data_IF_473478387698
#
_entry.id   IF_473478387698
#
_cell.length_a   1.000
_cell.length_b   1.000
_cell.length_c   1.000
_cell.angle_alpha   90.00
_cell.angle_beta   90.00
_cell.angle_gamma   90.00
#
_symmetry.space_group_name_H-M   'P 1'
#
loop_
_entity.id
_entity.type
_entity.pdbx_description
1 polymer ?
#
# COMPACT_ATOMS: atom_id res chain seq x y z
N UNK A 1 8.46 -8.56 7.86
CA UNK A 1 8.00 -9.06 9.24
C UNK A 1 9.43 -10.79 8.71
N UNK A 2 8.96 -11.42 8.22
CA UNK A 2 9.76 -12.29 7.79
C UNK A 2 11.01 -12.66 7.41
N UNK A 3 11.50 -11.31 6.91
CA UNK A 3 12.46 -11.19 6.21
C UNK A 3 13.77 -11.03 7.59
N UNK A 4 13.11 -10.72 8.65
CA UNK A 4 13.70 -9.93 10.40
C UNK A 4 14.08 -8.45 9.95
N UNK A 5 14.16 -7.79 9.09
CA UNK A 5 14.36 -6.27 9.19
C UNK A 5 13.65 -5.54 9.58
N UNK A 6 11.95 -5.91 9.72
CA UNK A 6 11.02 -4.66 10.12
C UNK A 6 10.02 -5.35 10.80
N UNK A 7 9.65 -4.77 12.17
CA UNK A 7 8.07 -4.98 13.22
C UNK A 7 7.31 -4.50 12.20
N UNK A 8 6.23 -4.95 12.37
CA UNK A 8 5.16 -4.29 11.50
C UNK A 8 4.02 -3.72 12.82
N UNK A 9 3.54 -2.78 12.70
CA UNK A 9 2.91 -1.60 13.82
C UNK A 9 1.20 -2.51 12.84
N UNK A 10 0.62 -3.41 13.35
CA UNK A 10 -0.93 -3.90 12.34
C UNK A 10 -1.35 -3.25 12.91
N UNK A 11 -1.81 -1.58 13.96
CA UNK A 11 -2.96 -0.40 14.15
C UNK A 11 -2.96 0.39 12.91
N UNK A 12 -2.02 0.56 12.60
CA UNK A 12 -1.63 1.32 11.11
C UNK A 12 -2.19 0.14 9.75
N UNK A 13 -1.90 -0.45 9.69
CA UNK A 13 -2.20 -1.80 8.55
C UNK A 13 -4.50 -1.63 8.47
N UNK A 14 -4.62 -1.45 7.44
CA UNK A 14 -6.42 -2.01 6.77
C UNK A 14 -5.92 -3.58 6.34
N UNK A 15 -7.28 -4.35 7.21
CA UNK A 15 -7.68 -5.70 6.35
C UNK A 15 -7.74 -5.62 5.04
N UNK A 16 -7.25 -6.68 4.14
CA UNK A 16 -7.50 -6.52 2.90
C UNK A 16 -9.02 -7.08 3.04
N UNK A 17 -10.13 -6.37 2.11
CA UNK A 17 -11.21 -6.81 2.02
C UNK A 17 -11.70 -7.85 0.62
N UNK A 18 -10.63 -8.58 -0.32
CA UNK A 18 -11.18 -9.12 -0.97
C UNK A 18 -10.16 -10.91 -0.74
N UNK A 19 -11.39 -11.58 -0.59
CA UNK A 19 -10.95 -12.78 0.28
C UNK A 19 -11.25 -12.91 1.78
N UNK A 20 -11.89 -12.01 2.14
CA UNK A 20 -11.40 -11.93 3.66
C UNK A 20 -12.98 -12.42 3.69
N UNK A 21 -13.48 -13.63 4.63
CA UNK A 21 -14.21 -14.39 5.21
C UNK A 21 -15.81 -13.22 5.36
N UNK A 22 -15.01 -12.14 6.47
CA UNK A 22 -15.98 -10.99 7.28
C UNK A 22 -16.17 -10.14 6.54
N UNK A 23 -15.82 -9.99 5.04
CA UNK A 23 -16.79 -8.86 4.49
C UNK A 23 -17.42 -9.31 3.50
N UNK A 24 -17.82 -10.46 4.01
CA UNK A 24 -19.26 -11.23 3.39
C UNK A 24 -20.25 -11.45 4.14
N UNK A 25 -19.71 -12.50 5.02
CA UNK A 25 -20.83 -13.16 5.71
C UNK A 25 -19.79 -13.86 6.86
N UNK A 26 -18.55 -14.00 7.51
CA UNK A 26 -17.98 -14.23 8.38
C UNK A 26 -17.07 -16.11 7.86
N UNK A 27 -17.63 -16.46 6.93
CA UNK A 27 -17.40 -17.70 6.78
C UNK A 27 -17.05 -18.18 5.50
N UNK A 28 -15.44 -18.82 5.36
CA UNK A 28 -14.90 -19.51 4.83
C UNK A 28 -15.24 -19.59 3.31
N UNK A 29 -14.77 -18.78 2.22
CA UNK A 29 -15.19 -19.09 1.22
C UNK A 29 -14.61 -20.07 0.40
N UNK A 30 -14.78 -21.18 0.22
CA UNK A 30 -14.65 -22.40 -0.05
C UNK A 30 -13.98 -22.40 -1.49
N UNK A 31 -12.86 -23.23 -1.80
CA UNK A 31 -12.17 -23.18 -2.75
C UNK A 31 -11.89 -21.93 -3.68
N UNK A 32 -11.71 -20.92 -2.35
CA UNK A 32 -10.90 -19.25 -2.74
C UNK A 32 -9.39 -19.40 -3.21
N UNK A 33 -9.01 -18.93 -4.31
CA UNK A 33 -7.26 -19.01 -5.02
C UNK A 33 -7.35 -20.11 -5.26
N UNK A 34 -7.95 -21.32 -5.31
CA UNK A 34 -7.73 -22.52 -6.14
C UNK A 34 -8.54 -23.34 -6.95
N UNK A 35 -9.76 -22.65 -6.58
CA UNK A 35 -10.47 -22.92 -7.74
C UNK A 35 -11.06 -21.83 -9.07
N UNK A 36 -11.87 -22.50 -9.94
CA UNK A 36 -11.91 -21.26 -10.80
C UNK A 36 -12.98 -19.92 -10.22
N UNK A 37 -12.46 -18.94 -10.69
CA UNK A 37 -13.17 -17.65 -9.66
C UNK A 37 -14.64 -17.80 -10.36
N UNK A 38 -15.22 -18.20 -11.58
CA UNK A 38 -16.11 -17.57 -12.26
C UNK A 38 -17.24 -18.76 -11.40
N UNK A 39 -16.61 -19.56 -10.45
CA UNK A 39 -17.72 -20.47 -10.00
C UNK A 39 -17.85 -20.53 -8.00
N UNK A 40 -16.58 -20.25 -7.52
CA UNK A 40 -16.17 -20.02 -6.10
C UNK A 40 -16.59 -18.06 -5.62
N UNK A 41 -16.17 -17.29 -7.08
CA UNK A 41 -16.26 -16.07 -6.23
C UNK A 41 -17.81 -15.40 -5.36
N UNK A 42 -17.60 -14.69 -4.37
CA UNK A 42 -18.66 -14.10 -4.60
C UNK A 42 -19.21 -13.06 -5.18
N UNK A 43 -20.64 -13.22 -5.38
CA UNK A 43 -20.91 -11.96 -6.35
C UNK A 43 -20.36 -10.77 -5.65
N UNK A 44 -20.33 -9.78 -7.10
CA UNK A 44 -19.68 -8.64 -7.30
C UNK A 44 -18.52 -8.43 -6.84
N UNK A 45 -17.48 -9.82 -6.81
CA UNK A 45 -15.83 -10.03 -7.36
C UNK A 45 -15.74 -9.44 -8.70
N UNK A 46 -16.27 -10.46 -9.61
CA UNK A 46 -16.43 -10.63 -11.38
C UNK A 46 -17.30 -9.13 -11.37
N UNK A 47 -16.54 -7.92 -12.24
CA UNK A 47 -17.54 -7.10 -13.36
C UNK A 47 -18.16 -8.15 -13.80
N UNK A 48 -19.54 -7.40 -13.88
CA UNK A 48 -20.05 -7.57 -14.98
C UNK A 48 -21.04 -6.51 -16.22
N UNK A 49 -22.04 -6.28 -16.85
CA UNK A 49 -22.80 -5.27 -17.86
C UNK A 49 -23.41 -5.36 -16.97
N UNK A 50 -23.86 -5.23 -15.46
CA UNK A 50 -24.64 -4.64 -15.22
C UNK A 50 -24.16 -4.39 -13.25
N UNK A 51 -23.19 -4.58 -12.82
CA UNK A 51 -22.39 -3.62 -12.33
C UNK A 51 -20.99 -3.58 -12.36
N UNK A 52 -20.25 -2.21 -12.30
CA UNK A 52 -19.19 -2.39 -12.57
C UNK A 52 -18.74 -1.78 -11.78
N UNK A 53 -18.99 -1.52 -10.26
CA UNK A 53 -18.75 -1.52 -9.12
C UNK A 53 -17.87 -2.20 -8.36
N UNK A 54 -16.39 -2.33 -7.80
CA UNK A 54 -15.33 -2.51 -7.22
C UNK A 54 -16.07 -3.21 -5.73
N UNK A 55 -15.88 -4.20 -5.58
CA UNK A 55 -16.18 -5.30 -4.24
C UNK A 55 -16.32 -4.58 -2.87
N UNK A 56 -15.38 -3.74 -2.84
CA UNK A 56 -15.20 -2.68 -1.48
C UNK A 56 -16.24 -1.79 -1.62
N UNK A 57 -17.18 -1.18 -2.46
CA UNK A 57 -18.04 -0.21 -2.86
C UNK A 57 -17.56 0.96 -2.90
N UNK A 58 -16.12 0.83 -3.21
CA UNK A 58 -15.10 2.14 -3.23
C UNK A 58 -15.13 3.18 -4.38
N UNK A 59 -15.06 1.68 -5.35
CA UNK A 59 -14.87 2.47 -6.48
C UNK A 59 -15.56 1.77 -7.96
N UNK A 60 -15.70 2.52 -8.60
CA UNK A 60 -17.08 2.25 -10.11
C UNK A 60 -15.92 2.81 -11.49
N UNK A 61 -15.58 1.83 -12.40
CA UNK A 61 -15.43 1.43 -13.66
C UNK A 61 -16.44 2.27 -14.64
N UNK A 62 -15.92 2.78 -15.69
CA UNK A 62 -16.73 3.22 -16.43
C UNK A 62 -16.11 2.25 -18.14
N UNK A 63 -14.61 1.73 -17.85
CA UNK A 63 -14.37 0.30 -18.53
C UNK A 63 -14.51 -0.81 -18.32
N UNK A 64 -14.61 -1.55 -19.63
CA UNK A 64 -14.80 -3.13 -19.15
C UNK A 64 -13.30 -3.79 -20.42
N UNK A 65 -12.32 -3.71 -20.03
CA UNK A 65 -10.96 -4.23 -20.45
C UNK A 65 -11.37 -5.59 -20.95
N UNK A 66 -12.19 -5.70 -22.23
CA UNK A 66 -13.23 -7.24 -22.09
C UNK A 66 -12.62 -7.48 -23.60
N UNK A 67 -11.85 -8.37 -23.91
CA UNK A 67 -11.94 -9.51 -25.02
C UNK A 67 -12.98 -10.36 -25.37
N UNK A 68 -12.94 -9.94 -26.67
CA UNK A 68 -13.99 -11.40 -27.66
C UNK A 68 -13.13 -12.40 -27.25
N UNK A 69 -14.08 -13.77 -26.91
CA UNK A 69 -13.12 -15.57 -26.91
C UNK A 69 -13.61 -15.32 -28.18
N UNK A 70 -12.84 -15.22 -29.43
CA UNK A 70 -12.89 -15.57 -30.89
C UNK A 70 -11.46 -16.07 -31.13
N UNK A 71 -11.12 -17.45 -32.22
CA UNK A 71 -10.35 -17.67 -32.53
C UNK A 71 -8.80 -16.80 -32.51
N UNK A 72 -9.94 -15.38 -32.92
CA UNK A 72 -8.30 -14.39 -32.94
C UNK A 72 -8.03 -13.97 -31.71
N UNK A 73 -8.25 -14.16 -30.60
CA UNK A 73 -7.80 -14.06 -29.49
C UNK A 73 -6.28 -14.81 -28.79
N UNK A 74 -6.43 -15.43 -29.54
CA UNK A 74 -5.37 -17.07 -29.11
C UNK A 74 -3.86 -16.68 -29.64
N UNK A 75 -4.01 -15.63 -31.06
CA UNK A 75 -2.82 -15.36 -31.50
C UNK A 75 -2.50 -13.98 -30.92
N UNK A 76 -2.42 -14.03 -30.01
CA UNK A 76 -2.24 -12.73 -28.88
C UNK A 76 -1.14 -13.55 -27.88
N UNK A 77 0.33 -12.95 -27.67
CA UNK A 77 1.04 -13.84 -26.28
C UNK A 77 0.27 -13.64 -25.23
N UNK A 78 -0.23 -12.69 -25.09
CA UNK A 78 -0.66 -12.47 -23.94
C UNK A 78 -1.78 -13.76 -23.13
N UNK A 79 -2.45 -14.75 -24.31
CA UNK A 79 -3.69 -14.90 -24.21
C UNK A 79 -3.43 -16.67 -24.47
N UNK A 80 -1.44 -16.97 -24.69
CA UNK A 80 -0.86 -18.16 -24.69
C UNK A 80 -1.64 -19.37 -23.86
N UNK A 81 -1.41 -19.02 -22.67
CA UNK A 81 -1.42 -19.53 -21.73
C UNK A 81 -3.40 -19.72 -21.44
N UNK A 82 -4.04 -18.69 -21.40
CA UNK A 82 -5.21 -18.97 -21.66
C UNK A 82 -5.88 -19.70 -22.87
N UNK A 83 -5.43 -19.93 -23.75
CA UNK A 83 -6.20 -20.38 -25.07
C UNK A 83 -5.21 -22.71 -24.70
N UNK A 84 -4.67 -22.22 -24.57
CA UNK A 84 -4.37 -23.46 -23.66
C UNK A 84 -5.69 -24.74 -23.29
N UNK A 85 -6.12 -25.66 -23.99
CA UNK A 85 -7.46 -26.51 -23.80
C UNK A 85 -7.45 -27.12 -22.21
N UNK A 86 -6.19 -26.86 -21.33
CA UNK A 86 -6.27 -27.47 -19.77
C UNK A 86 -6.40 -26.70 -19.01
N UNK A 87 -5.65 -25.23 -19.31
CA UNK A 87 -5.83 -24.22 -18.78
C UNK A 87 -7.04 -23.12 -19.11
N UNK A 88 -8.16 -23.24 -20.19
CA UNK A 88 -9.31 -22.64 -20.41
C UNK A 88 -10.34 -23.49 -19.60
N UNK A 89 -10.19 -24.38 -19.22
CA UNK A 89 -10.89 -24.75 -18.29
C UNK A 89 -11.23 -24.29 -16.79
N UNK A 90 -10.08 -23.83 -16.45
CA UNK A 90 -9.56 -23.22 -15.06
C UNK A 90 -10.25 -21.57 -15.52
N UNK A 91 -9.37 -20.98 -16.51
CA UNK A 91 -10.01 -19.65 -16.67
C UNK A 91 -10.84 -19.11 -17.20
N UNK A 92 -11.88 -20.06 -17.70
CA UNK A 92 -13.21 -19.91 -18.62
C UNK A 92 -14.15 -21.26 -18.15
N UNK A 93 -14.04 -21.52 -17.34
CA UNK A 93 -15.11 -22.79 -16.96
C UNK A 93 -16.25 -22.75 -17.56
N UNK A 94 -16.95 -21.58 -17.59
CA UNK A 94 -18.12 -20.91 -18.34
C UNK A 94 -18.57 -20.59 -19.62
N UNK A 95 -17.27 -20.89 -20.15
CA UNK A 95 -16.99 -20.39 -21.91
C UNK A 95 -17.64 -19.05 -22.34
N UNK A 96 -17.87 -18.25 -21.06
CA UNK A 96 -18.11 -16.61 -21.29
C UNK A 96 -17.53 -16.22 -22.78
N UNK A 97 -18.37 -15.73 -23.40
CA UNK A 97 -17.88 -15.40 -24.62
C UNK A 97 -16.58 -13.68 -24.54
N UNK A 98 -17.14 -13.17 -23.31
CA UNK A 98 -15.73 -11.91 -23.33
C UNK A 98 -14.52 -12.31 -21.66
N UNK A 99 -13.69 -11.89 -21.65
CA UNK A 99 -12.34 -11.86 -20.62
C UNK A 99 -11.78 -10.89 -20.39
N UNK A 100 -10.93 -10.94 -19.44
CA UNK A 100 -9.97 -9.76 -19.18
C UNK A 100 -8.66 -10.64 -19.81
N UNK A 101 -8.26 -9.42 -20.57
CA UNK A 101 -6.47 -9.44 -21.39
C UNK A 101 -5.70 -10.04 -19.75
N UNK A 102 -5.81 -9.13 -18.51
CA UNK A 102 -4.70 -9.30 -17.73
C UNK A 102 -4.05 -10.70 -16.99
N UNK A 103 -3.34 -11.47 -17.52
CA UNK A 103 -2.71 -12.04 -16.79
C UNK A 103 -2.43 -12.38 -15.62
N UNK A 104 -2.54 -11.43 -14.71
CA UNK A 104 -1.85 -11.46 -13.45
C UNK A 104 -2.62 -11.74 -12.80
N UNK A 105 -4.12 -11.01 -13.03
CA UNK A 105 -5.46 -11.78 -12.47
C UNK A 105 -6.11 -12.84 -13.07
N UNK A 106 -5.37 -13.98 -13.60
CA UNK A 106 -6.06 -15.28 -13.99
C UNK A 106 -7.27 -14.80 -15.51
N UNK A 107 -6.64 -13.62 -16.19
CA UNK A 107 -7.91 -13.41 -16.92
C UNK A 107 -9.36 -13.19 -16.42
N UNK A 108 -9.35 -12.84 -15.18
CA UNK A 108 -10.84 -12.20 -14.45
C UNK A 108 -11.37 -11.06 -15.09
N UNK A 109 -12.54 -10.76 -14.90
CA UNK A 109 -13.38 -9.69 -15.46
C UNK A 109 -13.17 -9.10 -13.74
N UNK A 110 -12.26 -7.97 -13.08
CA UNK A 110 -12.22 -7.75 -11.92
C UNK A 110 -12.41 -6.35 -12.43
N UNK A 111 -12.83 -5.53 -11.32
CA UNK A 111 -13.14 -3.92 -11.62
C UNK A 111 -11.92 -3.22 -11.72
N UNK A 112 -11.33 -2.40 -12.83
CA UNK A 112 -10.60 -1.83 -12.74
C UNK A 112 -11.06 -0.36 -12.16
N UNK A 113 -10.40 -0.31 -11.45
CA UNK A 113 -10.49 1.09 -10.58
C UNK A 113 -10.23 2.46 -10.79
N UNK A 114 -11.15 3.02 -11.58
CA UNK A 114 -11.02 4.58 -12.03
C UNK A 114 -11.41 5.72 -11.38
N UNK A 115 -12.64 5.73 -10.53
CA UNK A 115 -13.64 6.56 -10.10
C UNK A 115 -13.56 6.30 -8.71
N UNK A 116 -13.12 7.39 -7.34
CA UNK A 116 -13.02 6.44 -5.63
C UNK A 116 -14.14 8.06 -5.54
N UNK A 117 -14.18 6.90 -4.12
CA UNK A 117 -15.07 7.60 -3.58
C UNK A 117 -14.17 8.19 -2.03
N UNK A 118 -14.15 9.24 -1.42
CA UNK A 118 -13.79 9.42 -0.89
C UNK A 118 -14.23 8.93 1.06
N UNK A 119 -13.79 9.17 1.39
CA UNK A 119 -13.76 8.23 3.16
C UNK A 119 -15.07 8.65 3.55
N UNK A 120 -15.95 7.48 4.27
CA UNK A 120 -17.34 7.82 4.51
C UNK A 120 -18.35 7.89 3.47
N UNK A 121 -17.92 7.83 2.30
CA UNK A 121 -18.65 7.72 0.89
C UNK A 121 -18.57 5.97 0.61
N UNK A 122 -19.30 5.94 -0.06
CA UNK A 122 -19.56 4.65 -1.21
C UNK A 122 -20.27 4.76 -2.23
N UNK A 123 -20.17 3.88 -3.08
CA UNK A 123 -20.95 3.50 -4.37
C UNK A 123 -21.46 2.31 -4.29
N UNK A 124 -23.05 2.29 -5.10
CA UNK A 124 -23.94 1.32 -4.89
C UNK A 124 -23.26 0.38 -6.14
N UNK A 125 -23.61 -0.87 -6.08
CA UNK A 125 -23.63 -1.45 -7.30
C UNK A 125 -24.19 -1.02 -8.64
N UNK A 126 -24.11 -1.40 -9.71
CA UNK A 126 -24.68 -1.01 -10.93
C UNK A 126 -23.85 -0.59 -11.96
N UNK A 127 -24.40 0.53 -12.68
CA UNK A 127 -23.85 0.62 -13.91
C UNK A 127 -24.30 2.11 -14.29
N UNK A 128 -23.06 2.80 -15.44
CA UNK A 128 -23.51 4.03 -15.73
C UNK A 128 -23.62 4.16 -16.93
N UNK A 129 -25.12 4.75 -17.15
CA UNK A 129 -25.96 5.03 -19.05
C UNK A 129 -24.96 6.24 -19.49
N UNK A 130 -25.30 6.02 -20.89
CA UNK A 130 -24.95 7.28 -21.35
C UNK A 130 -23.88 7.86 -21.25
N UNK A 131 -23.18 7.61 -21.45
CA UNK A 131 -21.56 8.32 -20.92
C UNK A 131 -20.67 8.75 -21.83
N UNK A 132 -20.60 9.85 -22.21
CA UNK A 132 -19.96 10.61 -23.38
C UNK A 132 -18.47 10.33 -23.47
N UNK A 133 -18.23 9.75 -24.97
CA UNK A 133 -17.09 9.87 -25.51
C UNK A 133 -16.07 10.97 -24.92
N UNK A 134 -15.06 9.89 -23.84
CA UNK A 134 -14.32 11.32 -22.91
C UNK A 134 -13.12 11.34 -23.96
N UNK A 135 -12.80 12.54 -24.32
CA UNK A 135 -11.31 13.00 -24.99
C UNK A 135 -10.60 13.12 -23.53
N UNK A 136 -8.88 13.19 -24.06
CA UNK A 136 -8.28 12.69 -23.12
C UNK A 136 -7.91 14.12 -22.34
N UNK A 137 -8.80 14.53 -20.67
CA UNK A 137 -9.09 15.02 -20.57
C UNK A 137 -8.99 14.76 -18.78
N UNK A 138 -8.97 15.60 -18.36
CA UNK A 138 -8.97 15.05 -16.83
C UNK A 138 -10.89 15.19 -16.90
N UNK A 139 -11.37 13.76 -16.17
CA UNK A 139 -12.26 13.79 -16.10
C UNK A 139 -12.61 13.49 -14.47
N UNK A 140 -13.91 13.61 -14.07
CA UNK A 140 -14.58 13.21 -12.74
C UNK A 140 -15.65 12.94 -12.46
N UNK A 141 -16.48 12.67 -12.06
CA UNK A 141 -17.77 12.81 -11.30
C UNK A 141 -17.95 13.55 -10.03
N UNK A 142 -19.03 14.57 -10.22
CA UNK A 142 -19.77 15.02 -8.97
C UNK A 142 -20.89 13.94 -8.32
N UNK A 143 -21.22 14.01 -7.16
CA UNK A 143 -22.61 13.06 -6.74
C UNK A 143 -22.41 11.59 -6.80
N UNK A 144 -21.32 11.15 -7.28
CA UNK A 144 -21.49 9.65 -7.91
C UNK A 144 -21.20 9.19 -6.52
N UNK A 145 -20.91 9.43 -5.90
CA UNK A 145 -20.97 8.54 -4.35
C UNK A 145 -21.90 9.36 -3.06
N UNK A 146 -22.21 8.14 -2.52
CA UNK A 146 -23.19 9.25 -1.47
C UNK A 146 -22.58 8.69 -0.05
N UNK A 147 -23.23 9.43 1.03
CA UNK A 147 -22.65 8.57 2.69
C UNK A 147 -23.84 7.33 2.84
N UNK A 148 -23.37 6.87 3.45
CA UNK A 148 -24.48 5.47 3.89
C UNK A 148 -24.31 5.45 5.52
N UNK A 149 -25.37 5.01 6.23
CA UNK A 149 -25.94 4.31 7.68
C UNK A 149 -26.38 3.21 7.82
N UNK A 150 -24.84 2.38 8.59
CA UNK A 150 -25.56 0.72 8.79
C UNK A 150 -26.53 0.53 9.59
N UNK A 151 -27.78 0.28 9.77
CA UNK A 151 -28.25 -0.15 11.01
C UNK A 151 -27.97 -1.82 11.23
N UNK A 152 -27.22 -1.54 11.38
CA UNK A 152 -26.36 -3.23 11.59
C UNK A 152 -26.35 -4.22 10.55
N UNK A 153 -26.59 -5.22 10.56
CA UNK A 153 -26.39 -6.03 9.01
C UNK A 153 -28.23 -6.64 8.63
N UNK A 154 -29.36 -5.53 9.06
CA UNK A 154 -30.06 -5.94 8.27
C UNK A 154 -30.65 -5.05 7.25
N UNK A 155 -30.36 -3.89 7.27
CA UNK A 155 -30.32 -2.48 6.17
C UNK A 155 -29.86 -1.52 6.70
N UNK A 156 -29.74 -0.95 5.17
CA UNK A 156 -28.91 0.36 5.70
C UNK A 156 -29.50 1.54 4.80
N UNK A 157 -28.99 2.94 5.18
CA UNK A 157 -29.62 4.11 4.07
C UNK A 157 -27.82 4.81 3.69
N UNK A 158 -28.89 4.83 2.03
CA UNK A 158 -28.01 6.05 1.31
C UNK A 158 -28.20 6.89 1.24
N UNK A 159 -27.76 7.83 0.95
CA UNK A 159 -28.09 9.38 0.63
C UNK A 159 -26.93 10.02 0.08
N UNK A 160 -27.28 10.26 -1.18
CA UNK A 160 -26.50 11.18 -2.13
C UNK A 160 -26.95 12.44 -2.33
N UNK A 161 -26.55 13.21 -3.56
CA UNK A 161 -27.59 14.51 -4.45
C UNK A 161 -27.14 14.26 -5.98
N UNK A 162 -28.64 14.38 -6.56
CA UNK A 162 -28.51 14.30 -8.09
C UNK A 162 -27.76 15.29 -8.94
N UNK A 163 -27.47 15.34 -10.12
CA UNK A 163 -26.89 16.39 -10.98
C UNK A 163 -27.74 17.60 -11.30
N UNK A 164 -28.90 17.64 -10.37
CA UNK A 164 -29.69 18.77 -10.28
C UNK A 164 -29.82 19.66 -8.55
N UNK A 165 -29.02 18.44 -7.98
CA UNK A 165 -28.78 19.00 -6.50
C UNK A 165 -29.90 18.41 -5.31
N UNK A 166 -30.82 17.86 -6.09
CA UNK A 166 -31.92 16.77 -5.39
C UNK A 166 -31.43 16.12 -4.38
N UNK A 167 -31.94 15.92 -3.04
CA UNK A 167 -31.44 14.48 -2.69
C UNK A 167 -32.23 13.84 -2.60
N UNK A 168 -31.35 12.55 -2.71
CA UNK A 168 -31.67 11.16 -3.50
C UNK A 168 -31.37 10.28 -2.27
N UNK A 169 -32.64 9.88 -1.71
CA UNK A 169 -32.33 9.01 -0.43
C UNK A 169 -33.25 7.38 -0.65
N UNK A 170 -32.21 6.77 -0.60
CA UNK A 170 -32.72 5.26 -0.81
C UNK A 170 -32.31 3.87 0.04
N UNK A 171 -33.40 3.55 0.89
CA UNK A 171 -33.26 2.19 2.13
C UNK A 171 -32.99 0.70 1.64
N UNK A 172 -31.70 0.11 1.69
CA UNK A 172 -31.61 -1.07 1.58
C UNK A 172 -31.99 -2.21 1.87
N UNK A 173 -32.47 -3.11 2.52
CA UNK A 173 -33.20 -4.26 3.51
C UNK A 173 -32.80 -5.47 2.82
N UNK A 174 -33.26 -6.46 3.42
CA UNK A 174 -33.14 -7.81 3.05
C UNK A 174 -34.37 -8.34 1.87
N UNK A 175 -35.28 -7.53 2.41
CA UNK A 175 -36.47 -7.88 1.46
C UNK A 175 -35.97 -7.08 -0.04
N UNK A 176 -35.51 -6.31 -0.31
CA UNK A 176 -35.48 -5.18 -1.29
C UNK A 176 -33.87 -5.55 -2.27
N UNK A 177 -33.25 -6.55 -1.50
CA UNK A 177 -31.99 -7.25 -2.50
C UNK A 177 -32.28 -7.18 -3.92
N UNK A 178 -31.37 -6.48 -4.69
CA UNK A 178 -31.02 -6.23 -6.13
C UNK A 178 -32.60 -5.50 -7.02
N UNK A 179 -33.01 -4.60 -5.90
CA UNK A 179 -34.04 -3.47 -6.67
C UNK A 179 -33.35 -2.64 -7.04
N UNK A 180 -33.95 -2.07 -7.92
CA UNK A 180 -33.08 -0.86 -8.72
C UNK A 180 -33.40 0.20 -8.69
N UNK A 181 -32.58 1.18 -8.35
CA UNK A 181 -33.10 2.82 -8.54
C UNK A 181 -31.84 3.45 -9.50
N UNK A 182 -32.46 4.50 -9.77
CA UNK A 182 -31.79 5.62 -10.89
C UNK A 182 -31.78 6.88 -10.38
N UNK A 183 -30.65 7.39 -10.68
CA UNK A 183 -30.39 9.07 -10.48
C UNK A 183 -29.84 9.52 -11.59
N UNK A 184 -29.38 10.98 -12.06
CA UNK A 184 -28.76 11.13 -13.34
C UNK A 184 -27.53 11.99 -11.72
N UNK A 185 -26.48 11.64 -12.36
CA UNK A 185 -24.75 11.86 -11.59
C UNK A 185 -24.56 13.06 -12.98
N UNK A 186 -23.46 14.23 -12.49
CA UNK A 186 -22.55 14.85 -12.84
C UNK A 186 -21.48 14.64 -13.69
N UNK A 187 -20.86 14.07 -14.75
CA UNK A 187 -19.69 13.86 -15.10
C UNK A 187 -19.37 15.20 -15.78
N UNK A 188 -17.98 15.25 -15.50
CA UNK A 188 -17.46 16.52 -16.01
C UNK A 188 -16.15 16.21 -16.89
N UNK A 189 -15.93 16.32 -18.12
CA UNK A 189 -15.36 15.78 -19.10
C UNK A 189 -15.33 17.63 -20.27
N UNK A 190 -14.17 18.20 -20.02
CA UNK A 190 -14.53 19.42 -20.39
C UNK A 190 -15.79 20.43 -20.62
N UNK A 191 -16.30 19.89 -20.73
CA UNK A 191 -18.03 20.11 -20.67
C UNK A 191 -18.85 19.34 -18.96
N UNK A 192 -19.63 19.80 -18.75
CA UNK A 192 -20.65 19.07 -17.96
C UNK A 192 -21.84 18.26 -18.63
N UNK A 193 -22.02 17.13 -18.50
CA UNK A 193 -22.69 16.03 -18.68
C UNK A 193 -23.29 15.66 -17.71
N UNK A 194 -24.85 14.99 -17.99
CA UNK A 194 -25.61 14.35 -17.30
C UNK A 194 -25.49 12.46 -17.69
N UNK A 195 -24.95 12.06 -16.66
CA UNK A 195 -24.68 10.42 -17.03
C UNK A 195 -26.08 10.00 -15.90
N UNK A 196 -26.86 8.25 -16.57
CA UNK A 196 -27.75 7.87 -15.52
C UNK A 196 -27.09 6.89 -14.78
N UNK A 197 -26.80 7.18 -12.93
CA UNK A 197 -26.56 6.10 -12.61
C UNK A 197 -27.84 5.16 -12.46
N UNK A 198 -27.32 3.69 -12.84
CA UNK A 198 -28.48 2.70 -12.27
C UNK A 198 -28.08 1.81 -10.96
N UNK A 199 -28.36 1.80 -10.12
CA UNK A 199 -27.79 1.68 -8.30
C UNK A 199 -28.50 0.59 -8.52
N UNK A 200 -28.52 -1.28 -7.88
CA UNK A 200 -29.03 -2.27 -7.34
C UNK A 200 -28.90 -2.31 -5.89
N UNK A 201 -29.81 -2.49 -5.22
CA UNK A 201 -29.63 -2.74 -3.59
C UNK A 201 -28.61 -4.05 -3.23
N UNK A 202 -27.51 -4.14 -2.87
CA UNK A 202 -26.86 -5.12 -2.29
C UNK A 202 -27.29 -5.49 -1.10
N UNK A 203 -27.16 -6.91 -0.93
CA UNK A 203 -27.34 -7.56 0.82
C UNK A 203 -26.68 -6.48 1.54
N UNK A 204 -28.01 -6.18 3.41
CA UNK A 204 -26.70 -4.83 3.60
C UNK A 204 -26.09 -5.55 4.50
N UNK A 205 -26.09 -7.00 5.16
CA UNK A 205 -24.78 -7.40 5.72
C UNK A 205 -23.60 -7.57 4.72
N UNK A 206 -23.80 -8.02 3.61
CA UNK A 206 -22.11 -7.98 2.87
C UNK A 206 -21.74 -6.10 2.49
N UNK A 207 -22.75 -5.84 2.58
CA UNK A 207 -22.19 -4.19 2.19
C UNK A 207 -21.71 -3.52 3.33
N UNK A 208 -22.52 -3.79 4.51
CA UNK A 208 -22.41 -2.60 6.02
C UNK A 208 -20.81 -3.48 6.23
N UNK A 209 -20.64 -5.00 6.31
CA UNK A 209 -19.30 -5.49 6.58
C UNK A 209 -17.72 -5.30 6.06
N UNK A 210 -18.51 -5.56 4.84
CA UNK A 210 -17.21 -4.49 3.77
C UNK A 210 -16.97 -3.89 3.92
N UNK A 211 -17.74 -2.55 4.17
CA UNK A 211 -17.39 -1.31 4.00
C UNK A 211 -16.21 -0.67 5.65
N UNK A 212 -17.24 -1.56 6.08
CA UNK A 212 -16.58 -1.54 7.65
C UNK A 212 -14.75 -2.16 8.15
N UNK A 213 -14.89 -2.94 7.12
CA UNK A 213 -13.61 -3.41 6.90
C UNK A 213 -12.64 -3.06 6.23
N UNK A 214 -13.01 -2.15 4.89
CA UNK A 214 -12.09 -1.11 4.14
C UNK A 214 -11.65 0.25 5.03
N UNK A 215 -12.88 0.84 5.80
CA UNK A 215 -12.61 1.66 6.54
C UNK A 215 -11.66 1.28 7.85
N UNK A 216 -11.87 0.46 8.65
CA UNK A 216 -10.91 -0.02 9.55
C UNK A 216 -9.42 0.16 9.58
N UNK A 217 -8.48 -0.01 11.00
CA UNK A 217 -7.36 -0.75 10.83
C UNK A 217 -7.15 -2.00 12.00
N UNK A 218 -6.62 -2.86 11.93
CA UNK A 218 -6.47 -3.39 12.55
C UNK A 218 -6.44 -3.15 13.97
N UNK A 219 -7.27 -3.47 14.72
CA UNK A 219 -7.58 -3.56 16.35
C UNK A 219 -7.29 -4.64 17.08
N UNK A 220 -7.20 -6.14 16.43
CA UNK A 220 -6.49 -7.46 17.04
C UNK A 220 -5.14 -7.68 16.30
N UNK A 221 -4.64 -8.74 16.87
CA UNK A 221 -3.67 -9.10 15.90
C UNK A 221 -3.75 -10.38 14.47
N UNK A 222 -3.76 -9.46 12.78
CA UNK A 222 -4.31 -10.46 12.32
C UNK A 222 -3.84 -11.98 12.07
N UNK A 223 -2.92 -12.26 12.86
CA UNK A 223 -2.18 -13.50 12.65
C UNK A 223 -2.23 -14.31 13.34
N UNK A 224 -3.68 -14.09 14.43
CA UNK A 224 -4.15 -15.14 15.19
C UNK A 224 -5.40 -15.59 15.01
N UNK A 225 -5.41 -17.14 14.35
CA UNK A 225 -6.23 -17.72 14.08
C UNK A 225 -7.81 -17.30 14.78
N UNK A 226 -8.24 -17.57 15.92
CA UNK A 226 -9.16 -17.03 16.58
C UNK A 226 -9.58 -15.34 16.48
N UNK A 227 -8.65 -14.63 15.83
CA UNK A 227 -8.96 -13.25 15.95
C UNK A 227 -10.08 -12.98 14.62
N UNK A 228 -11.11 -12.78 15.04
CA UNK A 228 -12.11 -11.96 14.15
C UNK A 228 -12.19 -10.88 14.62
N UNK A 229 -12.25 -9.68 12.96
CA UNK A 229 -11.87 -8.34 13.05
C UNK A 229 -12.94 -7.37 13.50
N UNK A 230 -14.24 -7.83 12.68
CA UNK A 230 -15.24 -7.33 12.73
C UNK A 230 -16.21 -7.58 13.69
N UNK A 231 -15.83 -9.16 14.27
CA UNK A 231 -16.82 -9.73 15.33
C UNK A 231 -16.14 -10.24 16.60
N UNK A 232 -16.92 -10.27 17.54
CA UNK A 232 -16.31 -11.27 18.85
C UNK A 232 -15.92 -10.06 19.85
N UNK A 233 -15.49 -10.41 21.15
CA UNK A 233 -15.49 -9.56 21.97
C UNK A 233 -14.10 -8.64 21.61
N UNK A 234 -13.93 -7.45 22.19
CA UNK A 234 -12.92 -6.33 22.07
C UNK A 234 -11.66 -7.07 23.00
N UNK A 235 -10.66 -7.96 22.06
CA UNK A 235 -9.20 -7.94 22.48
C UNK A 235 -9.15 -6.51 22.76
N UNK A 236 -8.35 -6.79 24.04
CA UNK A 236 -7.44 -5.30 24.50
C UNK A 236 -6.44 -5.56 23.11
N UNK A 237 -6.25 -4.52 22.66
CA UNK A 237 -5.76 -4.42 22.15
C UNK A 237 -3.97 -4.59 22.08
N UNK A 238 -3.47 -5.49 21.39
CA UNK A 238 -1.90 -5.65 21.73
C UNK A 238 -1.48 -4.47 21.86
N UNK A 239 -0.37 -4.62 22.82
CA UNK A 239 0.81 -3.87 23.23
C UNK A 239 1.84 -3.85 22.18
N UNK A 240 1.44 -3.07 20.57
CA UNK A 240 2.51 -2.60 19.97
C UNK A 240 3.32 -2.05 20.19
N UNK A 241 3.65 -1.92 21.82
CA UNK A 241 5.03 -1.42 22.25
C UNK A 241 5.89 -1.79 21.07
N UNK A 242 6.31 -1.23 20.07
CA UNK A 242 7.49 -1.32 19.13
C UNK A 242 8.71 -1.25 20.26
N UNK A 243 9.50 -2.69 20.88
CA UNK A 243 10.61 -2.19 21.42
C UNK A 243 11.73 -2.25 21.25
N UNK A 244 12.14 -0.46 20.88
CA UNK A 244 13.61 -0.36 19.74
C UNK A 244 14.94 -0.15 20.97
N UNK A 245 14.34 -1.03 22.38
CA UNK A 245 15.75 -0.89 23.16
C UNK A 245 16.78 -1.73 22.19
N UNK A 246 16.47 -2.68 21.40
CA UNK A 246 17.52 -3.40 20.60
C UNK A 246 18.61 -2.24 19.87
N UNK A 247 17.18 -1.86 18.79
CA UNK A 247 17.82 -0.64 18.13
C UNK A 247 18.89 0.55 18.55
N UNK A 248 18.59 0.46 19.39
CA UNK A 248 18.95 1.95 20.18
C UNK A 248 19.93 1.51 20.84
N UNK A 249 20.14 0.32 21.63
CA UNK A 249 21.36 -0.73 22.06
C UNK A 249 22.55 -0.78 20.86
N UNK A 250 21.73 -1.14 19.73
CA UNK A 250 22.97 -1.22 18.47
C UNK A 250 23.06 0.75 17.86
N UNK A 251 22.01 1.57 17.94
CA UNK A 251 22.96 2.50 17.65
C UNK A 251 23.33 2.93 18.85
N UNK A 252 23.27 2.83 19.98
CA UNK A 252 24.26 2.85 21.14
C UNK A 252 26.07 2.35 20.89
N UNK A 253 25.73 1.35 20.83
CA UNK A 253 26.80 0.50 20.44
C UNK A 253 28.13 0.99 18.89
N UNK A 254 26.87 1.21 18.13
CA UNK A 254 27.83 1.97 16.78
C UNK A 254 28.35 3.57 16.73
N UNK A 255 27.19 4.34 17.82
CA UNK A 255 28.39 5.37 18.30
C UNK A 255 29.03 5.61 18.80
N UNK A 256 29.57 4.59 20.26
CA UNK A 256 30.36 3.92 20.88
C UNK A 256 31.74 3.26 19.86
N UNK A 257 31.64 3.18 19.00
CA UNK A 257 32.51 2.25 17.92
C UNK A 257 32.87 3.49 17.38
N UNK A 258 31.82 4.58 16.76
CA UNK A 258 32.38 5.62 16.12
C UNK A 258 33.36 6.99 16.94
N UNK A 259 32.78 6.84 17.84
CA UNK A 259 33.64 7.60 19.22
C UNK A 259 35.07 6.94 19.27
N UNK A 260 35.38 5.88 19.70
CA UNK A 260 36.79 4.93 19.93
C UNK A 260 37.80 4.79 18.67
N UNK A 261 37.17 5.13 17.58
CA UNK A 261 38.10 5.20 16.39
C UNK A 261 38.62 6.58 16.23
N UNK A 262 37.84 7.62 16.73
CA UNK A 262 37.91 8.96 16.90
C UNK A 262 39.00 9.10 17.56
N UNK A 263 39.40 8.70 18.96
CA UNK A 263 39.81 9.29 20.22
C UNK A 263 41.35 8.43 20.01
N UNK A 264 41.20 6.96 19.27
CA UNK A 264 42.21 6.90 18.84
C UNK A 264 42.94 6.98 17.57
N UNK A 265 42.41 8.33 16.39
CA UNK A 265 43.02 8.66 16.03
C UNK A 265 44.15 9.95 16.42
N UNK A 266 42.89 10.16 17.32
CA UNK A 266 43.56 11.45 17.97
C UNK A 266 44.77 11.30 18.92
N UNK A 267 44.72 10.02 19.39
CA UNK A 267 46.07 9.33 20.53
C UNK A 267 47.14 9.21 18.96
N UNK A 268 47.26 8.74 18.57
CA UNK A 268 48.09 8.49 17.13
C UNK A 268 48.46 9.75 16.75
N UNK A 269 47.74 10.87 16.55
CA UNK A 269 48.13 12.13 16.09
C UNK A 269 49.42 12.91 17.14
N UNK A 270 48.69 12.56 18.50
CA UNK A 270 49.72 13.21 19.80
C UNK A 270 50.73 12.55 19.46
N UNK A 271 50.47 11.17 19.63
CA UNK A 271 51.82 10.26 19.79
C UNK A 271 52.89 11.00 18.60
N UNK A 272 52.71 11.28 17.42
CA UNK A 272 53.37 11.43 16.44
C UNK A 272 53.89 12.95 16.32
N UNK A 273 53.08 14.23 17.03
CA UNK A 273 53.68 14.70 17.52
C UNK A 273 54.70 15.06 18.53
N UNK A 274 54.46 14.41 19.54
CA UNK A 274 55.68 13.93 20.67
C UNK A 274 57.25 13.55 20.16
N UNK A 275 56.67 12.38 19.43
CA UNK A 275 57.98 12.28 18.16
C UNK A 275 58.57 12.85 17.68
N UNK A 276 57.96 13.94 17.01
CA UNK A 276 58.78 14.68 15.94
C UNK A 276 59.23 15.82 16.88
N UNK A 277 58.57 16.40 18.00
CA UNK A 277 59.42 17.06 19.22
C UNK A 277 60.44 16.81 20.03
N UNK A 278 60.19 15.64 20.27
CA UNK A 278 61.74 14.72 20.52
C UNK A 278 62.83 14.57 19.63
N UNK A 279 62.50 14.28 18.55
CA UNK A 279 63.46 14.52 17.45
C UNK A 279 63.89 15.70 17.21
N UNK A 280 63.45 16.83 16.72
CA UNK A 280 63.99 17.90 16.61
C UNK A 280 64.76 18.54 17.96
N UNK A 281 64.28 18.36 19.19
CA UNK A 281 64.89 18.58 20.21
C UNK A 281 66.05 18.19 20.23
N UNK A 282 66.66 17.02 20.13
CA UNK A 282 67.95 15.96 19.85
C UNK A 282 68.75 16.54 19.26
N UNK A 283 67.91 16.77 17.80
CA UNK A 283 68.71 17.48 16.80
C UNK A 283 69.21 18.74 16.97
N UNK A 284 68.44 19.75 17.66
CA UNK A 284 68.87 21.24 18.13
C UNK A 284 70.02 20.95 18.91
N UNK A 285 69.92 19.94 19.69
CA UNK A 285 70.95 19.84 20.85
C UNK A 285 72.48 19.15 20.59
N UNK A 286 72.16 18.55 19.47
CA UNK A 286 73.32 17.73 18.89
C UNK A 286 73.83 18.88 18.05
N UNK A 287 73.49 19.68 17.10
CA UNK A 287 73.82 21.27 16.79
C UNK A 287 74.72 21.78 17.48
N UNK A 288 74.02 22.23 19.32
CA UNK A 288 75.23 23.00 20.18
C UNK A 288 76.35 22.57 20.51
N UNK A 289 75.52 21.22 20.93
CA UNK A 289 77.23 20.65 21.28
C UNK A 289 78.46 20.69 20.24
N UNK A 290 78.33 20.68 18.88
CA UNK A 290 78.76 21.24 17.94
C UNK A 290 79.57 22.42 17.62
N UNK A 291 78.42 23.54 18.63
CA UNK A 291 79.24 25.18 18.46
C UNK A 291 79.69 25.07 19.87
N UNK A 292 79.78 24.45 20.79
CA UNK A 292 80.56 24.66 21.73
C UNK A 292 82.16 23.59 21.82
N UNK A 293 82.36 22.67 21.56
CA UNK A 293 83.59 22.33 20.81
C UNK A 293 84.13 23.19 20.29
N UNK A 294 83.52 23.73 18.91
CA UNK A 294 84.60 24.58 17.99
C UNK A 294 84.74 25.70 18.65
N UNK A 295 84.27 26.60 19.80
CA UNK A 295 84.65 27.18 20.63
C UNK A 295 86.02 27.68 21.61
N UNK A 296 86.26 26.14 22.10
CA UNK A 296 86.69 25.40 23.01
C UNK A 296 88.05 25.30 22.21
N UNK A 297 88.13 24.96 21.29
CA UNK A 297 89.56 24.89 20.38
C UNK A 297 90.11 26.14 19.64
N UNK A 298 89.33 27.20 19.49
CA UNK A 298 89.59 28.63 19.42
C UNK A 298 90.30 29.47 20.74
N UNK A 299 90.06 29.11 21.99
CA UNK A 299 90.57 30.04 22.84
C UNK A 299 91.61 29.40 23.59
N UNK A 300 92.22 28.10 22.86
CA UNK A 300 93.40 27.31 23.57
C UNK A 300 94.79 28.37 22.35
N UNK A 301 94.25 29.16 21.28
CA UNK A 301 95.65 29.66 20.03
C UNK A 301 96.10 30.78 20.37
N UNK A 302 94.75 32.08 21.29
CA UNK A 302 95.46 32.95 21.66
C UNK A 302 96.53 33.18 22.64
N UNK A 303 96.85 32.18 23.42
CA UNK A 303 97.93 32.19 24.78
C UNK A 303 99.10 32.27 24.52
N UNK A 304 99.75 32.09 22.85
CA UNK A 304 101.01 32.35 22.70
C UNK A 304 101.45 32.98 22.16
N UNK A 305 101.71 34.43 21.95
CA UNK A 305 102.86 35.35 21.94
C UNK A 305 102.94 36.97 22.25
N UNK A 306 103.28 36.87 23.35
CA UNK A 306 104.48 37.81 24.14
C UNK A 306 105.70 37.58 24.49
N UNK A 307 106.50 38.21 23.70
CA UNK A 307 107.80 38.70 23.47
C UNK A 307 108.17 39.40 22.93
#
# INVERSE_FOLDING_TARGET
MDTGNYKINWANTKPLVFGHPESINGKTIEGFAIDPPQKKFPEGYLQSSYNTVGFNYKSISNKLPIFNVSEDVCKYLEFEKYCNDKDNQFYNPNREKFVSADIISDYQKYNDQEYYCENNKAVLPGHLMDMPETEYTEDHFENLCGTYKCNGYESFEFHTVDADNKEVTYQCTKNNINESFSYPVKFISGKSHRVLKVNYCPDPERFCRTIKLDSMNFNKDPMDEKSKVLEGDPQTPPEWSLNYDDLNKEISKNKAKKAGKIVGYVMIGVAVVVIICIVVYFAYFRKKSEETHSTVVLDNLNNDRVV
#
